data_IF_087648710621
#
_entry.id   IF_087648710621
#
_cell.length_a   1.000
_cell.length_b   1.000
_cell.length_c   1.000
_cell.angle_alpha   90.00
_cell.angle_beta   90.00
_cell.angle_gamma   90.00
#
_symmetry.space_group_name_H-M   'P 1'
#
loop_
_entity.id
_entity.type
_entity.pdbx_description
1 polymer ?
#
# COMPACT_ATOMS: atom_id res chain seq x y z
N UNK A 1 -22.24 -1.28 10.00
CA UNK A 1 -20.75 -1.92 10.77
C UNK A 1 -20.80 -1.57 12.45
N UNK A 2 -20.55 -2.78 12.78
CA UNK A 2 -20.32 -2.74 14.61
C UNK A 2 -19.04 -0.98 14.72
N UNK A 3 -19.40 -0.33 15.78
CA UNK A 3 -18.08 0.56 16.52
C UNK A 3 -17.03 0.46 16.43
N UNK A 4 -16.09 -0.53 16.50
CA UNK A 4 -14.79 -0.91 16.24
C UNK A 4 -14.71 -0.94 14.21
N UNK A 5 -15.42 -1.67 13.73
CA UNK A 5 -15.42 -1.94 12.29
C UNK A 5 -15.75 0.00 11.90
N UNK A 6 -16.28 0.79 12.45
CA UNK A 6 -16.36 2.03 12.15
C UNK A 6 -14.84 3.07 12.13
N UNK A 7 -14.32 2.40 13.31
CA UNK A 7 -13.20 3.22 13.98
C UNK A 7 -12.05 3.01 13.12
N UNK A 8 -11.83 0.99 12.30
CA UNK A 8 -10.85 0.60 11.69
C UNK A 8 -10.80 1.18 10.56
N UNK A 9 -12.36 1.68 10.22
CA UNK A 9 -12.50 2.23 8.72
C UNK A 9 -12.09 3.40 8.63
N UNK A 10 -12.17 4.36 9.24
CA UNK A 10 -11.15 5.89 9.08
C UNK A 10 -10.12 5.68 9.60
N UNK A 11 -9.53 4.66 10.44
CA UNK A 11 -7.74 4.95 10.44
C UNK A 11 -7.78 4.43 9.06
N UNK A 12 -8.09 3.12 8.20
CA UNK A 12 -7.83 2.32 6.73
C UNK A 12 -7.90 3.95 5.91
N UNK A 13 -9.11 4.79 5.61
CA UNK A 13 -8.99 5.55 4.56
C UNK A 13 -7.67 6.85 5.34
N UNK A 14 -6.92 6.64 5.85
CA UNK A 14 -6.37 7.91 5.97
C UNK A 14 -4.77 7.11 5.86
N UNK A 15 -5.17 6.33 6.22
CA UNK A 15 -3.40 4.97 5.75
C UNK A 15 -3.15 4.50 4.58
N UNK A 16 -4.86 3.68 4.67
CA UNK A 16 -4.35 3.20 2.71
C UNK A 16 -4.51 3.24 1.76
N UNK A 17 -5.29 4.06 1.68
CA UNK A 17 -5.88 5.28 0.62
C UNK A 17 -4.34 6.21 0.67
N UNK A 18 -4.01 6.83 1.08
CA UNK A 18 -2.34 7.13 1.35
C UNK A 18 -1.68 6.75 0.39
N UNK A 19 -1.24 5.09 1.00
CA UNK A 19 -0.16 4.59 0.37
C UNK A 19 -0.80 4.02 -0.81
N UNK A 20 -1.90 3.64 -1.25
CA UNK A 20 -2.22 3.52 -2.56
C UNK A 20 -2.22 4.37 -3.65
N UNK A 21 -2.17 6.00 -3.47
CA UNK A 21 -2.12 6.98 -3.86
C UNK A 21 -0.93 7.13 -3.87
N UNK A 22 0.10 7.24 -3.74
CA UNK A 22 1.58 7.19 -3.58
C UNK A 22 2.12 6.07 -4.61
N UNK A 23 1.66 5.23 -4.59
CA UNK A 23 1.79 3.73 -5.43
C UNK A 23 1.68 3.87 -6.71
N UNK A 24 0.54 4.37 -6.74
CA UNK A 24 0.09 5.10 -8.48
C UNK A 24 0.99 6.37 -8.85
N UNK A 25 1.32 7.83 -8.13
CA UNK A 25 2.25 8.34 -8.69
C UNK A 25 3.17 7.97 -8.64
N UNK A 26 4.16 7.12 -7.44
CA UNK A 26 5.67 6.98 -7.56
C UNK A 26 6.37 5.51 -8.02
N UNK A 27 5.13 4.54 -7.75
CA UNK A 27 5.71 3.33 -8.46
C UNK A 27 4.71 3.14 -9.87
N UNK A 28 4.39 3.95 -10.30
CA UNK A 28 4.00 3.30 -11.97
C UNK A 28 2.81 3.07 -11.85
N UNK A 29 1.74 2.83 -10.34
CA UNK A 29 0.68 2.10 -11.23
C UNK A 29 -0.80 2.67 -11.10
N UNK A 30 -0.50 4.27 -12.13
CA UNK A 30 -1.46 4.74 -13.08
C UNK A 30 -1.94 4.38 -13.64
N UNK A 31 -1.45 3.66 -14.72
CA UNK A 31 -1.95 2.71 -16.07
C UNK A 31 -0.99 1.55 -15.37
N UNK A 32 -1.01 0.61 -16.53
CA UNK A 32 -0.71 -0.68 -16.48
C UNK A 32 0.73 -0.55 -17.29
N UNK A 33 1.62 -0.85 -17.04
CA UNK A 33 2.72 -0.93 -17.49
C UNK A 33 3.62 -1.97 -18.63
N UNK A 34 2.68 -3.39 -18.16
CA UNK A 34 3.31 -4.40 -18.52
C UNK A 34 1.78 -4.79 -19.00
N UNK A 35 2.04 -5.16 -20.19
CA UNK A 35 0.97 -6.58 -20.81
C UNK A 35 0.76 -7.29 -19.81
N UNK A 36 -0.41 -7.84 -19.97
CA UNK A 36 -1.00 -9.11 -19.45
C UNK A 36 -1.14 -8.91 -17.77
N UNK A 37 -2.14 -9.74 -17.28
CA UNK A 37 -2.43 -9.29 -15.75
C UNK A 37 -1.30 -10.25 -14.87
N UNK A 38 -0.94 -10.97 -15.87
CA UNK A 38 0.11 -11.87 -14.62
C UNK A 38 1.45 -10.71 -14.62
N UNK A 39 1.38 -10.12 -15.52
CA UNK A 39 2.87 -9.31 -15.18
C UNK A 39 2.43 -7.84 -14.35
N UNK A 40 1.59 -7.37 -14.73
CA UNK A 40 0.93 -6.27 -13.62
C UNK A 40 0.24 -6.36 -12.35
N UNK A 41 0.22 -7.92 -12.08
CA UNK A 41 -0.11 -8.55 -10.78
C UNK A 41 1.46 -8.52 -10.03
N UNK A 42 2.51 -9.13 -11.09
CA UNK A 42 3.93 -9.36 -10.08
C UNK A 42 3.91 -7.76 -9.71
N UNK A 43 4.40 -6.41 -10.46
CA UNK A 43 4.75 -5.31 -10.58
C UNK A 43 3.49 -5.08 -8.96
N UNK A 44 2.52 -4.87 -9.24
CA UNK A 44 1.77 -4.57 -7.77
C UNK A 44 2.00 -5.35 -6.47
N UNK A 45 2.25 -6.44 -6.72
CA UNK A 45 2.54 -7.43 -5.40
C UNK A 45 4.42 -6.68 -4.92
N UNK A 46 5.03 -6.62 -6.03
CA UNK A 46 6.09 -6.83 -5.63
C UNK A 46 6.05 -4.84 -4.92
N UNK A 47 5.56 -4.17 -5.62
CA UNK A 47 5.69 -2.84 -4.89
C UNK A 47 5.41 -2.71 -3.34
N UNK A 48 4.11 -3.33 -3.27
CA UNK A 48 3.64 -3.14 -1.64
C UNK A 48 4.16 -4.24 -0.77
N UNK A 49 5.02 -5.47 -1.54
CA UNK A 49 5.81 -6.16 -0.51
C UNK A 49 6.46 -5.00 -0.02
N UNK A 50 7.68 -4.30 -1.43
CA UNK A 50 8.59 -2.77 -0.72
C UNK A 50 7.82 -2.16 0.77
N UNK A 51 7.11 -1.45 0.14
CA UNK A 51 6.35 -0.71 0.78
C UNK A 51 5.84 -1.05 2.01
N UNK A 52 5.76 -2.56 2.48
CA UNK A 52 5.11 -3.17 3.71
C UNK A 52 6.46 -3.19 4.54
N UNK A 53 8.21 -3.96 4.07
CA UNK A 53 9.08 -3.99 4.39
C UNK A 53 9.73 -2.74 4.84
N UNK A 54 9.37 -1.65 4.47
CA UNK A 54 9.81 -0.19 4.76
C UNK A 54 9.39 0.41 6.01
N UNK A 55 7.92 0.10 5.91
CA UNK A 55 6.82 0.67 6.87
C UNK A 55 7.61 -0.03 8.45
N UNK A 56 7.94 -1.70 7.71
CA UNK A 56 8.19 -2.49 9.58
C UNK A 56 9.62 -1.47 9.69
N UNK A 57 10.54 -1.59 8.62
CA UNK A 57 11.80 -1.52 9.31
C UNK A 57 11.90 0.10 9.80
N UNK A 58 10.95 0.97 9.24
CA UNK A 58 10.71 2.61 9.82
C UNK A 58 9.74 2.46 11.55
N UNK A 59 9.30 1.59 11.61
CA UNK A 59 8.37 1.20 12.55
C UNK A 59 9.47 1.01 13.79
N UNK A 60 10.10 0.01 13.03
CA UNK A 60 11.12 -0.62 14.52
C UNK A 60 12.15 0.18 15.10
N UNK A 61 13.03 0.99 13.81
CA UNK A 61 13.91 1.95 14.07
C UNK A 61 13.07 3.18 15.15
N UNK A 62 12.20 3.40 14.92
CA UNK A 62 11.01 4.53 15.88
C UNK A 62 11.20 3.59 17.84
N UNK A 63 11.07 2.48 17.61
CA UNK A 63 10.78 1.73 18.66
C UNK A 63 12.04 1.52 20.28
N UNK A 64 13.20 1.30 18.97
CA UNK A 64 14.64 1.74 19.62
C UNK A 64 14.76 3.35 19.80
#
# INVERSE_FOLDING_TARGET
MSVSGKKLYKKRKEKIERSFADSKQLHGLRYCRLRGKRNVSEQVLLTAACQNMKKIATYLAKQG
#
